data_IF_661462844569
#
_entry.id   IF_661462844569
#
_cell.length_a   1.000
_cell.length_b   1.000
_cell.length_c   1.000
_cell.angle_alpha   90.00
_cell.angle_beta   90.00
_cell.angle_gamma   90.00
#
_symmetry.space_group_name_H-M   'P 1'
#
loop_
_entity.id
_entity.type
_entity.pdbx_description
1 polymer ?
#
# COMPACT_ATOMS: atom_id res chain seq x y z
N UNK A 1 18.92 -4.70 11.23
CA UNK A 1 18.89 -4.79 11.13
C UNK A 1 18.90 -4.83 11.39
N UNK A 2 18.77 -4.85 11.03
CA UNK A 2 18.45 -5.39 11.36
C UNK A 2 18.29 -4.95 10.99
N UNK A 3 18.06 -4.82 10.89
CA UNK A 3 18.09 -4.39 10.44
C UNK A 3 18.70 -4.93 9.89
N UNK A 4 19.36 -4.63 10.60
CA UNK A 4 19.74 -4.90 9.87
C UNK A 4 19.82 -5.77 8.35
N UNK A 5 20.00 -6.16 8.45
CA UNK A 5 19.81 -6.85 7.45
C UNK A 5 18.04 -6.63 7.11
N UNK A 6 18.10 -5.53 5.80
CA UNK A 6 16.94 -5.27 5.30
C UNK A 6 15.88 -6.39 5.41
N UNK A 7 14.60 -5.61 5.08
CA UNK A 7 13.88 -7.38 4.57
C UNK A 7 14.02 -7.33 3.25
N UNK A 8 13.56 -7.93 2.39
CA UNK A 8 13.89 -8.53 0.69
C UNK A 8 13.18 -6.92 0.20
N UNK A 9 12.38 -6.52 0.90
CA UNK A 9 10.96 -5.47 0.26
C UNK A 9 12.34 -4.25 0.55
N UNK A 10 12.33 -4.34 1.59
CA UNK A 10 13.36 -2.90 2.28
C UNK A 10 14.45 -2.93 1.28
N UNK A 11 15.46 -4.36 1.81
CA UNK A 11 16.94 -4.09 0.79
C UNK A 11 17.08 -3.62 -0.57
N UNK A 12 15.68 -4.38 -1.33
CA UNK A 12 15.44 -3.86 -2.53
C UNK A 12 14.44 -2.41 -3.10
N UNK A 13 14.70 -2.14 -2.05
CA UNK A 13 13.34 -0.82 -2.11
C UNK A 13 13.98 0.14 -3.12
N UNK A 14 15.46 0.82 -2.42
CA UNK A 14 16.43 1.77 -3.23
C UNK A 14 16.15 1.63 -4.57
N UNK A 15 16.95 0.71 -4.67
CA UNK A 15 17.30 -0.23 -5.98
C UNK A 15 16.14 -0.52 -6.77
N UNK A 16 15.08 -1.04 -6.50
CA UNK A 16 13.74 -1.36 -7.10
C UNK A 16 12.72 -0.23 -7.45
N UNK A 17 13.07 0.75 -6.35
CA UNK A 17 12.24 2.04 -7.07
C UNK A 17 13.32 2.26 -8.18
N UNK A 18 14.42 2.68 -8.31
CA UNK A 18 15.49 3.16 -8.86
C UNK A 18 15.01 2.28 -10.70
N UNK A 19 14.64 1.51 -10.38
CA UNK A 19 14.14 0.20 -11.54
C UNK A 19 12.62 0.64 -12.58
N UNK A 20 12.07 0.58 -11.11
CA UNK A 20 10.44 1.05 -11.59
C UNK A 20 10.28 2.86 -11.78
N UNK A 21 11.02 3.37 -11.48
CA UNK A 21 10.75 4.79 -11.82
C UNK A 21 10.77 4.67 -13.24
N UNK A 22 9.48 5.07 -13.90
CA UNK A 22 9.86 5.69 -14.85
C UNK A 22 10.40 7.32 -15.27
N UNK A 23 9.42 8.24 -14.79
CA UNK A 23 10.22 9.84 -14.46
C UNK A 23 10.15 9.93 -13.12
N UNK A 24 11.56 11.42 -13.42
CA UNK A 24 11.80 11.69 -11.73
C UNK A 24 10.69 12.15 -11.13
N UNK A 25 10.54 12.24 -10.02
CA UNK A 25 9.40 12.99 -9.21
C UNK A 25 9.37 13.78 -8.65
N UNK A 26 8.37 14.76 -9.11
CA UNK A 26 8.30 16.25 -8.32
C UNK A 26 8.41 16.11 -7.14
N UNK A 27 9.08 17.05 -6.09
CA UNK A 27 9.57 17.13 -4.63
C UNK A 27 8.48 17.16 -4.58
N UNK A 28 7.01 17.59 -4.26
CA UNK A 28 5.57 16.62 -3.75
C UNK A 28 5.51 15.96 -3.68
N UNK A 29 5.69 15.16 -4.89
CA UNK A 29 5.21 13.02 -4.87
C UNK A 29 6.56 12.82 -3.67
N UNK A 30 7.65 12.96 -3.97
CA UNK A 30 9.12 12.71 -3.42
C UNK A 30 8.78 13.04 -1.62
N UNK A 31 8.20 13.83 -1.76
CA UNK A 31 8.05 14.42 0.01
C UNK A 31 6.49 13.61 0.69
N UNK A 32 5.76 12.92 -0.19
CA UNK A 32 4.67 12.46 -0.20
C UNK A 32 5.32 10.75 0.25
N UNK A 33 6.13 10.63 -0.95
CA UNK A 33 6.43 9.22 -0.32
C UNK A 33 7.45 9.04 0.96
N UNK A 34 8.23 9.69 1.00
CA UNK A 34 9.26 10.61 2.42
C UNK A 34 8.68 10.01 3.62
N UNK A 35 7.10 10.72 3.73
CA UNK A 35 6.44 11.74 5.01
C UNK A 35 5.19 10.41 4.89
N UNK A 36 4.34 10.22 3.80
CA UNK A 36 3.59 9.50 3.77
C UNK A 36 3.00 7.72 4.25
N UNK A 37 4.12 7.28 3.44
CA UNK A 37 3.96 5.92 2.40
C UNK A 37 4.16 5.13 4.25
N UNK A 38 5.24 5.77 4.73
CA UNK A 38 5.48 5.03 6.07
C UNK A 38 4.80 4.41 6.82
N UNK A 39 3.86 5.25 7.19
CA UNK A 39 2.10 4.67 8.11
C UNK A 39 1.41 4.21 6.77
N UNK A 40 1.50 4.04 5.96
CA UNK A 40 0.34 3.14 5.36
C UNK A 40 1.12 1.74 4.82
N UNK A 41 2.11 1.38 4.61
CA UNK A 41 3.11 0.76 4.11
C UNK A 41 2.65 -0.33 5.24
N UNK A 42 2.69 -1.63 4.56
CA UNK A 42 2.35 -3.28 5.41
C UNK A 42 3.19 -3.76 5.40
N UNK A 43 3.99 -3.92 6.54
CA UNK A 43 5.55 -4.44 7.05
C UNK A 43 5.23 -5.98 7.35
N UNK A 44 5.38 -7.06 5.70
CA UNK A 44 5.44 -8.27 5.85
C UNK A 44 6.37 -9.21 7.18
N UNK A 45 7.05 -8.05 7.47
CA UNK A 45 7.97 -9.01 8.57
C UNK A 45 7.41 -9.12 9.51
N UNK A 46 6.34 -8.34 10.18
CA UNK A 46 5.84 -8.87 11.12
C UNK A 46 4.29 -10.03 10.78
N UNK A 47 3.63 -10.96 11.20
CA UNK A 47 2.72 -11.74 11.39
C UNK A 47 1.73 -10.70 10.75
N UNK A 48 1.03 -11.25 10.06
CA UNK A 48 -0.43 -10.55 9.68
C UNK A 48 -1.24 -10.84 11.24
N UNK A 49 -2.17 -9.64 11.46
CA UNK A 49 -3.19 -9.96 12.72
C UNK A 49 -4.48 -11.24 12.24
N UNK A 50 -4.99 -11.77 13.44
CA UNK A 50 -6.21 -12.44 12.49
C UNK A 50 -7.12 -11.67 12.05
N UNK A 51 -7.56 -10.76 12.47
CA UNK A 51 -8.21 -10.10 11.59
C UNK A 51 -7.74 -8.81 11.30
N UNK A 52 -7.86 -8.65 10.16
CA UNK A 52 -6.95 -7.87 9.51
C UNK A 52 -7.75 -6.03 9.34
N UNK A 53 -9.01 -6.12 9.33
CA UNK A 53 -9.42 -5.10 10.17
C UNK A 53 -8.47 -4.10 10.75
N UNK A 54 -7.58 -4.72 11.93
CA UNK A 54 -7.15 -4.47 13.06
C UNK A 54 -5.70 -3.33 12.29
N UNK A 55 -5.57 -3.63 11.02
CA UNK A 55 -4.57 -2.77 10.18
C UNK A 55 -4.94 -1.18 9.87
N UNK A 56 -6.10 -0.68 9.93
CA UNK A 56 -7.02 0.16 9.55
C UNK A 56 -7.36 0.80 10.56
N UNK A 57 -7.11 2.20 10.82
CA UNK A 57 -7.75 3.44 12.14
C UNK A 57 -9.14 3.56 12.26
N UNK A 58 -10.03 3.27 11.20
CA UNK A 58 -11.34 3.50 11.73
C UNK A 58 -11.45 1.65 11.21
N UNK A 59 -13.32 1.77 11.53
CA UNK A 59 -13.98 0.14 11.35
C UNK A 59 -14.44 -0.17 10.05
N UNK A 60 -13.42 -1.02 9.59
CA UNK A 60 -13.78 -1.91 8.27
C UNK A 60 -14.78 -3.49 8.80
N UNK A 61 -15.75 -3.41 7.77
CA UNK A 61 -16.43 -4.78 7.56
C UNK A 61 -15.82 -5.77 6.39
N UNK A 62 -15.45 -4.85 5.59
CA UNK A 62 -14.83 -5.86 4.65
C UNK A 62 -13.27 -5.37 3.82
N UNK A 63 -12.75 -6.35 3.67
CA UNK A 63 -11.48 -6.27 2.89
C UNK A 63 -11.34 -6.97 1.62
N UNK A 64 -10.66 -5.81 0.92
CA UNK A 64 -10.26 -6.04 -0.68
C UNK A 64 -8.87 -5.52 -0.88
N UNK A 65 -8.65 -5.89 -2.14
CA UNK A 65 -7.05 -6.00 -2.25
C UNK A 65 -7.00 -5.71 -4.07
N UNK A 66 -6.41 -4.60 -4.56
CA UNK A 66 -6.51 -4.31 -6.11
C UNK A 66 -4.65 -4.31 -6.30
N UNK A 67 -4.42 -5.09 -7.23
CA UNK A 67 -2.79 -5.30 -7.77
C UNK A 67 -2.77 -4.28 -8.98
N UNK A 68 -1.79 -3.50 -9.11
CA UNK A 68 -1.27 -2.92 -9.67
C UNK A 68 -2.00 -1.87 -9.88
N UNK A 69 -2.15 -1.13 -9.14
CA UNK A 69 -3.10 -0.15 -8.94
C UNK A 69 -2.93 1.10 -10.04
N UNK A 70 -1.79 1.47 -10.77
CA UNK A 70 -1.24 2.40 -11.31
C UNK A 70 -1.19 3.91 -10.60
N UNK A 71 -1.73 5.20 -11.02
CA UNK A 71 -1.81 6.26 -10.32
C UNK A 71 -3.13 6.19 -9.26
N UNK A 72 -3.76 5.00 -9.03
CA UNK A 72 -4.93 4.74 -7.72
C UNK A 72 -5.91 5.37 -8.53
N UNK A 73 -6.48 6.23 -9.28
CA UNK A 73 -7.60 6.46 -9.25
C UNK A 73 -9.05 5.78 -9.13
N UNK A 74 -9.11 4.23 -9.41
CA UNK A 74 -9.87 3.31 -9.30
C UNK A 74 -9.77 2.85 -7.64
N UNK A 75 -8.32 2.79 -7.35
CA UNK A 75 -8.54 2.51 -6.12
C UNK A 75 -9.26 3.61 -5.05
N UNK A 76 -8.89 4.51 -5.45
CA UNK A 76 -9.31 6.00 -4.38
C UNK A 76 -10.88 5.96 -4.34
N UNK A 77 -11.27 5.69 -5.60
CA UNK A 77 -12.44 6.06 -6.22
C UNK A 77 -13.51 5.04 -5.20
N UNK A 78 -13.00 3.63 -4.93
CA UNK A 78 -13.30 2.60 -4.00
C UNK A 78 -13.68 3.27 -2.88
N UNK A 79 -12.35 3.15 -2.64
CA UNK A 79 -12.21 3.49 -1.25
C UNK A 79 -13.15 4.47 -0.72
N UNK A 80 -13.59 5.74 -1.41
CA UNK A 80 -13.92 6.96 -1.03
C UNK A 80 -15.68 6.46 -1.61
N UNK A 81 -15.91 5.59 -1.88
CA UNK A 81 -17.27 4.79 -1.86
C UNK A 81 -17.99 4.10 -1.19
N UNK A 82 -16.84 3.25 -0.35
CA UNK A 82 -16.65 2.03 0.16
C UNK A 82 -15.90 2.43 1.74
N UNK A 83 -16.70 3.09 2.63
CA UNK A 83 -15.46 3.70 3.64
C UNK A 83 -15.21 2.59 4.45
N UNK A 84 -16.59 1.76 4.46
CA UNK A 84 -16.48 0.52 6.22
C UNK A 84 -15.74 -0.44 5.34
N UNK A 85 -15.09 -0.41 3.56
CA UNK A 85 -14.16 -1.50 3.36
C UNK A 85 -12.34 -0.88 3.69
N UNK A 86 -11.93 -2.32 3.82
CA UNK A 86 -9.97 -1.84 3.82
C UNK A 86 -9.83 -2.13 2.37
N UNK A 87 -8.99 -1.26 2.42
CA UNK A 87 -7.97 -2.18 0.65
C UNK A 87 -6.49 -1.89 1.13
N UNK A 88 -6.47 -2.94 0.29
CA UNK A 88 -5.21 -3.08 0.50
C UNK A 88 -4.61 -2.88 -1.10
N UNK A 89 -3.58 -2.06 -1.57
CA UNK A 89 -3.25 -1.58 -2.89
C UNK A 89 -2.02 -1.73 -3.12
N UNK A 90 -1.37 -2.53 -4.21
CA UNK A 90 -0.40 -3.17 -4.34
C UNK A 90 -0.05 -2.34 -5.58
N UNK A 91 1.21 -1.77 -5.93
CA UNK A 91 2.13 -1.12 -7.01
C UNK A 91 3.12 -0.88 -6.71
N UNK A 92 3.89 -1.65 -7.37
CA UNK A 92 6.02 -1.61 -7.26
C UNK A 92 6.17 -0.04 -7.93
N UNK A 93 5.56 0.35 -9.07
CA UNK A 93 5.87 1.65 -9.61
C UNK A 93 5.96 2.70 -8.65
N UNK A 94 7.16 3.70 -8.66
CA UNK A 94 6.84 4.62 -7.28
C UNK A 94 6.00 6.02 -7.74
N UNK A 95 5.97 5.78 -9.22
CA UNK A 95 5.38 7.66 -9.57
C UNK A 95 3.90 6.64 -9.76
N UNK A 96 3.20 6.16 -9.98
CA UNK A 96 1.88 5.22 -9.28
C UNK A 96 1.68 5.13 -7.86
N UNK A 97 2.82 5.23 -7.21
CA UNK A 97 2.51 5.02 -5.62
C UNK A 97 2.33 6.69 -5.09
N UNK A 98 3.14 7.37 -5.67
CA UNK A 98 3.17 8.52 -5.53
C UNK A 98 1.91 9.36 -5.78
N UNK A 99 1.52 9.17 -7.13
CA UNK A 99 0.16 9.65 -7.70
C UNK A 99 -1.21 9.59 -6.53
N UNK A 100 -1.08 7.85 -6.19
CA UNK A 100 -2.41 7.37 -5.23
C UNK A 100 -1.72 8.28 -3.78
N UNK A 101 -0.99 8.27 -3.21
CA UNK A 101 -1.04 9.07 -2.19
C UNK A 101 -1.29 10.62 -1.90
N UNK A 102 -1.40 11.08 -3.15
CA UNK A 102 -1.33 12.57 -3.32
C UNK A 102 -3.29 12.81 -3.37
N UNK A 103 -3.89 11.42 -3.98
CA UNK A 103 -5.35 11.68 -4.04
C UNK A 103 -6.35 11.21 -3.18
N UNK A 104 -4.91 10.59 -1.66
CA UNK A 104 -5.31 9.71 -0.12
C UNK A 104 -5.09 10.80 0.75
N UNK A 105 -4.23 11.81 0.41
CA UNK A 105 -4.06 13.13 1.14
C UNK A 105 -4.87 14.25 0.82
N UNK A 106 -5.61 14.24 -0.77
CA UNK A 106 -6.68 15.35 -0.50
C UNK A 106 -7.97 14.77 -0.41
N UNK A 107 -8.16 13.54 -0.06
CA UNK A 107 -9.68 13.03 -0.10
C UNK A 107 -9.63 12.45 1.32
N UNK A 108 -8.79 12.77 2.08
CA UNK A 108 -8.71 12.26 3.33
C UNK A 108 -9.11 10.90 3.99
N UNK A 109 -8.36 9.90 3.06
CA UNK A 109 -9.23 8.79 3.18
C UNK A 109 -8.04 7.85 3.99
N UNK A 110 -8.93 6.93 4.67
CA UNK A 110 -8.02 6.62 5.88
C UNK A 110 -8.28 4.47 5.72
N UNK A 111 -9.04 4.44 4.73
CA UNK A 111 -8.96 2.74 4.86
C UNK A 111 -8.74 2.14 3.21
N UNK A 112 -7.06 2.59 3.56
CA UNK A 112 -6.08 2.06 2.72
C UNK A 112 -4.89 1.71 3.14
N UNK A 113 -4.34 0.56 3.12
CA UNK A 113 -2.82 0.30 3.34
C UNK A 113 -2.25 0.17 2.18
N UNK A 114 -1.27 -0.31 2.00
CA UNK A 114 -0.09 0.11 0.76
C UNK A 114 1.38 -0.72 0.80
N UNK A 115 1.06 -1.77 -0.90
CA UNK A 115 2.15 -2.67 -0.23
C UNK A 115 3.08 -2.18 -1.95
N UNK A 116 4.46 -2.18 -1.39
CA UNK A 116 5.03 -1.26 -2.78
C UNK A 116 5.92 -2.59 -3.57
N UNK A 117 5.96 -3.91 -3.49
CA UNK A 117 6.57 -4.71 -4.04
C UNK A 117 5.84 -6.18 -5.01
N UNK A 118 6.20 -7.03 -4.76
CA UNK A 118 5.70 -8.00 -4.75
C UNK A 118 4.72 -8.97 -4.57
N UNK A 119 3.72 -8.67 -5.57
CA UNK A 119 2.10 -8.74 -4.91
C UNK A 119 1.94 -10.45 -4.41
N UNK A 120 2.94 -11.27 -4.91
CA UNK A 120 2.55 -12.59 -4.40
C UNK A 120 3.29 -13.27 -2.63
N UNK A 121 3.80 -12.16 -2.75
CA UNK A 121 4.21 -11.91 -1.29
C UNK A 121 3.32 -11.11 -0.29
N UNK A 122 2.72 -10.22 -0.77
CA UNK A 122 1.46 -9.52 0.18
C UNK A 122 0.34 -10.79 0.21
N UNK A 123 0.42 -11.41 -0.86
CA UNK A 123 -1.09 -12.15 -1.03
C UNK A 123 -0.75 -13.69 0.11
N UNK A 124 0.77 -14.24 0.05
CA UNK A 124 0.91 -15.24 0.88
C UNK A 124 0.81 -15.09 2.11
N UNK A 125 1.18 -13.29 2.58
CA UNK A 125 1.34 -13.23 4.05
C UNK A 125 -0.57 -13.03 4.56
N UNK A 126 -1.60 -12.86 3.52
CA UNK A 126 -2.42 -12.99 4.35
C UNK A 126 -3.19 -13.97 4.91
N UNK A 127 -3.78 -13.86 5.84
CA UNK A 127 -4.57 -15.16 6.17
C UNK A 127 -5.19 -15.46 5.39
N UNK A 128 -5.99 -17.07 5.50
CA UNK A 128 -6.74 -17.68 4.64
C UNK A 128 -8.00 -17.08 4.73
N UNK A 129 -8.57 -16.82 3.48
CA UNK A 129 -10.17 -16.51 3.98
C UNK A 129 -10.42 -15.19 3.88
N UNK A 130 -9.64 -14.25 4.12
CA UNK A 130 -9.55 -13.03 4.87
C UNK A 130 -9.95 -12.11 3.58
N UNK A 131 -9.82 -11.93 2.67
CA UNK A 131 -10.62 -11.13 1.21
C UNK A 131 -11.65 -11.25 1.23
N UNK A 132 -12.39 -10.33 1.59
CA UNK A 132 -14.14 -10.41 1.10
C UNK A 132 -14.39 -10.25 -0.67
N UNK A 133 -14.72 -11.53 -1.14
CA UNK A 133 -15.21 -11.74 -2.07
C UNK A 133 -15.90 -10.71 -2.79
N UNK A 134 -16.04 -10.18 -3.99
CA UNK A 134 -16.75 -9.35 -4.81
C UNK A 134 -18.02 -9.62 -4.88
#
# INVERSE_FOLDING_TARGET
>A
MSKTEPSPRRQGAGSFFGRRRGKTLTALHAGLIQQMLPSLIVDLERPAPPDLALLFPVAVTRIRVEIGFGGGEHLVHEAENHRDSGFFGVEPFVNGMAKLLALVSRKELSNIRLYDFDAALLLDWLPANSITPN
#
